data_IF_345584388551
#
_entry.id   IF_345584388551
#
_cell.length_a   1.000
_cell.length_b   1.000
_cell.length_c   1.000
_cell.angle_alpha   90.00
_cell.angle_beta   90.00
_cell.angle_gamma   90.00
#
_symmetry.space_group_name_H-M   'P 1'
#
loop_
_entity.id
_entity.type
_entity.pdbx_description
1 polymer ?
#
# COMPACT_ATOMS: atom_id res chain seq x y z
N UNK A 1 -7.25 7.54 -42.94
CA UNK A 1 -6.57 7.44 -41.76
C UNK A 1 -7.42 7.45 -40.51
N UNK A 2 -7.85 6.61 -40.15
CA UNK A 2 -8.96 6.09 -39.01
C UNK A 2 -8.37 4.87 -37.69
N UNK A 3 -7.31 4.71 -38.17
CA UNK A 3 -6.63 3.59 -36.83
C UNK A 3 -6.09 4.29 -35.48
N UNK A 4 -5.70 5.35 -36.08
CA UNK A 4 -4.96 6.57 -34.61
C UNK A 4 -5.46 6.98 -33.86
N UNK A 5 -7.04 7.48 -34.23
CA UNK A 5 -7.31 7.90 -33.39
C UNK A 5 -8.60 7.13 -32.32
N UNK A 6 -8.02 5.78 -32.28
CA UNK A 6 -9.21 4.54 -32.23
C UNK A 6 -8.36 4.26 -30.37
N UNK A 7 -6.68 4.23 -30.77
CA UNK A 7 -5.83 3.53 -30.09
C UNK A 7 -5.65 4.52 -28.73
N UNK A 8 -5.83 5.98 -29.40
CA UNK A 8 -5.55 7.12 -28.03
C UNK A 8 -6.74 6.88 -27.35
N UNK A 9 -7.72 6.83 -27.63
CA UNK A 9 -9.21 6.51 -26.66
C UNK A 9 -9.02 5.23 -25.26
N UNK A 10 -8.45 4.16 -26.22
CA UNK A 10 -8.39 3.59 -25.57
C UNK A 10 -7.40 3.30 -24.10
N UNK A 11 -6.15 3.96 -24.53
CA UNK A 11 -5.19 4.20 -23.27
C UNK A 11 -5.69 5.46 -22.02
N UNK A 12 -6.35 6.37 -22.89
CA UNK A 12 -6.92 7.06 -21.49
C UNK A 12 -7.69 6.49 -20.69
N UNK A 13 -8.80 4.92 -20.63
CA UNK A 13 -10.01 4.62 -20.19
C UNK A 13 -9.08 3.52 -18.92
N UNK A 14 -7.43 3.17 -19.28
CA UNK A 14 -6.68 2.82 -18.42
C UNK A 14 -6.66 3.01 -17.32
N UNK A 15 -6.40 4.53 -17.37
CA UNK A 15 -5.67 4.89 -16.31
C UNK A 15 -6.96 5.09 -14.88
N UNK A 16 -7.87 5.21 -14.63
CA UNK A 16 -8.73 4.85 -13.45
C UNK A 16 -8.97 2.99 -13.03
N UNK A 17 -7.89 2.75 -12.17
CA UNK A 17 -8.02 1.37 -12.44
C UNK A 17 -7.62 1.94 -10.57
N UNK A 18 -8.78 1.40 -9.86
CA UNK A 18 -8.97 1.91 -8.51
C UNK A 18 -7.98 2.31 -7.70
N UNK A 19 -8.73 3.67 -7.05
CA UNK A 19 -7.79 4.24 -5.56
C UNK A 19 -7.64 3.15 -4.47
N UNK A 20 -6.36 2.26 -4.44
CA UNK A 20 -5.77 1.80 -3.80
C UNK A 20 -5.72 1.92 -2.18
N UNK A 21 -5.94 3.49 -1.88
CA UNK A 21 -6.32 4.25 -0.46
C UNK A 21 -6.93 5.35 -0.68
N UNK A 22 -8.28 4.82 0.09
CA UNK A 22 -9.69 5.01 0.54
C UNK A 22 -9.75 6.11 1.86
N UNK A 23 -10.17 7.16 1.57
CA UNK A 23 -10.57 8.10 2.80
C UNK A 23 -11.82 8.37 3.33
N UNK A 24 -11.67 8.14 4.26
CA UNK A 24 -13.25 8.30 4.84
C UNK A 24 -13.43 9.72 5.99
N UNK A 25 -14.70 10.67 5.94
CA UNK A 25 -14.52 11.71 6.97
C UNK A 25 -14.45 11.05 8.99
N UNK A 26 -14.15 11.43 9.31
CA UNK A 26 -14.28 10.96 11.16
C UNK A 26 -15.30 12.21 11.52
N UNK A 27 -16.61 11.55 12.27
CA UNK A 27 -17.42 12.23 12.27
C UNK A 27 -17.96 12.96 14.38
N UNK A 28 -16.46 12.54 14.78
CA UNK A 28 -16.28 12.56 15.98
C UNK A 28 -15.77 13.73 16.35
N UNK A 29 -15.78 14.33 17.43
CA UNK A 29 -15.58 15.76 17.89
C UNK A 29 -14.17 15.56 19.30
N UNK A 30 -14.00 14.56 19.00
CA UNK A 30 -13.04 14.11 20.16
C UNK A 30 -11.50 14.94 20.24
N UNK A 31 -11.34 15.58 21.72
CA UNK A 31 -9.95 15.68 21.11
C UNK A 31 -9.17 14.65 22.48
N UNK A 32 -7.66 14.67 22.23
CA UNK A 32 -7.40 13.56 22.34
C UNK A 32 -5.34 13.79 23.35
N UNK A 33 -4.98 13.88 24.10
CA UNK A 33 -3.75 13.78 24.80
C UNK A 33 -3.00 12.29 24.50
N UNK A 34 -1.93 12.60 23.12
CA UNK A 34 -1.07 11.77 23.24
C UNK A 34 -0.24 11.65 24.27
N UNK A 35 0.66 10.69 24.30
CA UNK A 35 1.46 10.08 25.03
C UNK A 35 3.21 9.98 24.89
N UNK A 36 3.29 10.49 23.81
CA UNK A 36 4.88 9.85 22.86
C UNK A 36 4.85 8.56 22.36
N UNK A 37 6.13 8.23 21.66
CA UNK A 37 6.36 7.00 20.77
C UNK A 37 7.23 7.36 19.84
N UNK A 38 7.37 6.37 18.82
CA UNK A 38 7.76 6.58 17.20
C UNK A 38 7.25 6.71 16.47
N UNK A 39 7.90 7.89 15.38
CA UNK A 39 7.44 7.98 14.37
C UNK A 39 8.30 8.42 13.17
N UNK A 40 7.83 8.62 11.84
CA UNK A 40 8.87 8.49 10.87
C UNK A 40 7.89 10.23 10.06
N UNK A 41 8.54 11.23 9.41
CA UNK A 41 8.02 12.57 8.96
C UNK A 41 7.80 11.64 7.42
N UNK A 42 7.17 11.98 6.30
CA UNK A 42 6.78 11.77 5.83
C UNK A 42 6.59 12.97 4.64
N UNK A 43 7.01 13.40 3.93
CA UNK A 43 6.50 14.76 3.04
C UNK A 43 5.48 15.52 3.86
N UNK A 44 6.16 15.72 4.90
CA UNK A 44 5.36 16.71 6.09
C UNK A 44 4.83 16.21 7.02
N UNK A 45 4.34 14.97 7.12
CA UNK A 45 2.91 13.94 7.98
C UNK A 45 4.16 13.11 8.88
N UNK A 46 3.28 12.94 9.99
CA UNK A 46 3.89 12.42 11.03
C UNK A 46 3.33 11.03 10.68
N UNK A 47 4.06 9.93 10.45
CA UNK A 47 3.37 8.86 10.40
C UNK A 47 3.97 7.89 11.90
N UNK A 48 2.93 8.00 12.77
CA UNK A 48 3.14 7.10 13.97
C UNK A 48 2.75 5.55 13.99
N UNK A 49 4.20 4.94 14.41
CA UNK A 49 4.60 3.58 14.37
C UNK A 49 3.65 2.46 15.30
N UNK A 50 4.54 3.25 16.18
CA UNK A 50 4.18 3.17 17.69
C UNK A 50 4.10 4.22 18.78
N UNK A 51 2.58 3.99 19.87
CA UNK A 51 2.14 5.35 20.14
C UNK A 51 1.60 6.33 20.08
N UNK A 52 1.29 7.06 20.34
CA UNK A 52 0.89 8.43 20.14
C UNK A 52 1.57 9.79 19.99
N UNK A 53 1.20 11.10 19.36
CA UNK A 53 1.87 12.33 19.30
C UNK A 53 2.14 12.57 20.66
N UNK A 54 3.27 13.55 20.99
CA UNK A 54 3.46 13.79 22.83
C UNK A 54 2.63 15.23 22.93
N UNK A 55 1.70 15.48 22.19
CA UNK A 55 0.88 16.26 22.22
C UNK A 55 -0.80 16.36 21.76
N UNK A 56 -1.62 16.96 21.95
CA UNK A 56 -2.95 17.11 21.95
C UNK A 56 -3.13 16.80 19.94
N UNK A 57 -4.27 16.21 19.72
CA UNK A 57 -4.70 15.80 18.44
C UNK A 57 -6.21 15.46 18.11
N UNK A 58 -6.92 15.54 17.13
CA UNK A 58 -7.75 15.42 17.06
C UNK A 58 -8.03 14.26 15.56
N UNK A 59 -8.83 13.58 15.69
CA UNK A 59 -8.73 12.37 14.60
C UNK A 59 -10.12 12.97 13.59
N UNK A 60 -9.64 13.18 12.06
CA UNK A 60 -10.44 14.15 11.24
C UNK A 60 -10.80 13.47 10.19
N UNK A 61 -10.24 12.11 10.12
CA UNK A 61 -10.59 10.90 9.23
C UNK A 61 -9.86 10.04 9.42
N UNK A 62 -9.86 8.78 8.37
CA UNK A 62 -9.68 7.27 8.45
C UNK A 62 -9.48 7.17 6.66
N UNK A 63 -8.43 5.88 6.92
CA UNK A 63 -7.57 5.76 5.40
C UNK A 63 -7.94 4.34 5.57
N UNK A 64 -8.54 3.55 4.13
CA UNK A 64 -8.31 2.16 4.70
C UNK A 64 -7.14 2.24 3.18
N UNK A 65 -6.39 0.98 2.87
CA UNK A 65 -5.08 0.97 2.26
C UNK A 65 -5.60 -0.79 2.13
N UNK A 66 -5.61 -1.47 0.47
CA UNK A 66 -5.31 -2.62 0.47
C UNK A 66 -4.60 -2.82 -0.79
N UNK A 67 -3.65 -3.33 -0.60
CA UNK A 67 -2.33 -3.53 -1.74
C UNK A 67 -1.96 -5.11 -1.74
N UNK A 68 -1.95 -5.25 -3.16
CA UNK A 68 -0.77 -6.72 -3.04
C UNK A 68 0.67 -6.66 -2.27
N UNK A 69 0.76 -7.60 -1.71
CA UNK A 69 2.10 -7.71 -0.80
C UNK A 69 2.96 -7.44 -1.68
N UNK A 70 4.34 -7.20 -1.24
CA UNK A 70 5.70 -7.14 -1.82
C UNK A 70 6.89 -5.71 -2.02
N UNK A 71 7.73 -5.92 -2.59
CA UNK A 71 8.76 -4.79 -1.87
C UNK A 71 8.25 -3.57 -3.11
N UNK A 72 7.85 -3.34 -3.90
CA UNK A 72 7.43 -1.91 -4.93
C UNK A 72 6.31 -1.71 -4.50
N UNK A 73 4.69 -1.90 -4.19
CA UNK A 73 3.68 -1.34 -3.01
C UNK A 73 4.00 -0.86 -2.13
N UNK A 74 4.80 -1.93 -1.05
CA UNK A 74 5.33 -1.40 -0.05
C UNK A 74 6.05 -0.01 0.23
N UNK A 75 7.26 -0.14 -0.78
CA UNK A 75 7.92 1.19 -0.91
C UNK A 75 7.27 2.52 -0.96
N UNK A 76 5.96 2.45 -2.26
CA UNK A 76 5.42 3.70 -1.90
C UNK A 76 4.09 4.12 -1.01
N UNK A 77 3.91 2.54 -0.44
CA UNK A 77 2.79 2.99 0.98
C UNK A 77 2.57 4.51 1.46
N UNK A 78 3.76 4.45 2.26
CA UNK A 78 3.96 5.69 3.40
C UNK A 78 3.83 6.95 2.64
N UNK A 79 4.29 6.82 1.09
CA UNK A 79 4.05 7.95 0.30
C UNK A 79 2.86 8.36 0.41
N UNK A 80 1.77 7.57 -0.32
CA UNK A 80 0.46 7.39 -0.98
C UNK A 80 0.02 8.11 0.62
N UNK A 81 -0.44 7.41 1.35
CA UNK A 81 -0.72 7.49 2.71
C UNK A 81 -0.65 8.94 3.59
N UNK A 82 0.50 9.43 3.22
CA UNK A 82 0.57 11.14 3.61
C UNK A 82 0.01 12.10 2.67
N UNK A 83 0.58 11.70 1.69
CA UNK A 83 0.22 12.25 0.22
C UNK A 83 -1.62 12.73 0.53
N UNK A 84 -2.36 10.97 1.16
CA UNK A 84 -4.08 11.34 1.33
C UNK A 84 -4.06 12.54 2.49
N UNK A 85 -3.59 11.58 3.83
CA UNK A 85 -3.58 12.92 4.84
C UNK A 85 -3.65 13.94 4.44
N UNK A 86 -2.30 14.36 3.73
CA UNK A 86 -1.90 16.03 3.63
C UNK A 86 -2.92 16.52 3.15
N UNK A 87 -3.80 15.84 1.66
CA UNK A 87 -4.79 16.53 0.96
C UNK A 87 -5.94 17.03 1.51
N UNK A 88 -6.07 16.13 2.82
CA UNK A 88 -7.06 16.05 3.51
C UNK A 88 -7.12 16.80 5.00
N UNK A 89 -5.98 17.77 5.14
CA UNK A 89 -5.59 18.91 6.28
C UNK A 89 -5.41 18.23 7.67
N UNK A 90 -4.84 16.72 7.22
CA UNK A 90 -3.66 16.41 8.45
C UNK A 90 -2.72 16.37 8.61
N UNK A 91 -2.09 16.55 9.83
CA UNK A 91 -0.67 16.53 10.33
C UNK A 91 -0.46 15.44 10.54
N UNK A 92 -0.82 13.97 10.64
CA UNK A 92 -0.46 12.77 11.15
C UNK A 92 -1.25 11.59 10.91
N UNK A 93 -0.31 10.15 10.75
CA UNK A 93 -1.30 9.00 10.80
C UNK A 93 -0.86 8.47 12.26
N UNK A 94 -2.08 7.64 12.47
CA UNK A 94 -1.59 6.78 13.57
C UNK A 94 -2.48 5.13 12.63
N UNK A 95 -1.39 4.09 13.15
CA UNK A 95 -1.86 3.11 12.99
C UNK A 95 -3.39 2.12 13.62
N UNK A 96 -4.18 2.22 13.04
CA UNK A 96 -5.29 1.29 14.03
C UNK A 96 -5.39 -0.19 14.07
N UNK A 97 -5.18 -0.90 12.49
CA UNK A 97 -4.66 -2.42 12.29
C UNK A 97 -4.23 -2.32 11.51
N UNK A 98 -3.41 -3.21 10.68
CA UNK A 98 -2.44 -4.33 9.83
C UNK A 98 -3.00 -5.61 9.49
N UNK A 99 -3.64 -5.92 8.08
CA UNK A 99 -3.69 -7.47 8.26
C UNK A 99 -3.39 -8.07 6.94
N UNK A 100 -2.33 -9.19 7.14
CA UNK A 100 -2.01 -9.42 5.90
C UNK A 100 -2.57 -11.05 5.77
N UNK A 101 -3.03 -11.15 4.44
CA UNK A 101 -3.96 -12.56 4.10
C UNK A 101 -2.68 -12.63 3.02
N UNK A 102 -2.50 -14.12 3.12
CA UNK A 102 -1.86 -15.21 2.63
C UNK A 102 -2.93 -15.80 1.14
N UNK A 103 -2.55 -15.05 0.04
CA UNK A 103 -3.64 -15.39 -1.45
C UNK A 103 -3.26 -16.76 -2.34
N UNK A 104 -2.14 -17.26 -1.85
CA UNK A 104 -2.20 -18.19 -2.87
C UNK A 104 -0.17 -18.33 -3.06
N UNK A 105 0.58 -19.09 -3.75
CA UNK A 105 1.91 -19.38 -4.16
C UNK A 105 1.70 -19.17 -6.16
N UNK A 106 2.81 -18.03 -6.53
CA UNK A 106 2.80 -18.39 -7.89
C UNK A 106 3.70 -19.06 -8.15
N UNK A 107 4.56 -19.77 -8.90
CA UNK A 107 4.99 -20.58 -9.12
C UNK A 107 5.74 -20.80 -10.43
N UNK A 108 6.84 -20.68 -11.28
CA UNK A 108 7.10 -20.59 -12.62
C UNK A 108 8.35 -21.40 -12.69
N UNK A 109 8.14 -22.49 -13.20
CA UNK A 109 9.49 -23.31 -13.19
C UNK A 109 9.87 -23.58 -15.03
N UNK A 110 11.15 -23.78 -15.61
CA UNK A 110 11.44 -24.28 -16.50
C UNK A 110 12.57 -25.68 -16.64
N UNK A 111 12.35 -26.58 -17.49
CA UNK A 111 13.34 -28.26 -17.55
C UNK A 111 13.83 -27.92 -18.99
N UNK A 112 15.15 -28.15 -18.47
CA UNK A 112 15.41 -28.41 -19.92
C UNK A 112 16.25 -30.04 -20.34
N UNK A 113 15.96 -30.48 -20.78
CA UNK A 113 16.45 -32.00 -21.47
C UNK A 113 17.46 -31.91 -22.37
N UNK A 114 18.91 -32.77 -22.04
CA UNK A 114 19.80 -33.36 -22.78
C UNK A 114 19.98 -34.49 -22.64
N UNK A 115 19.85 -34.76 -24.36
CA UNK A 115 19.92 -36.29 -24.87
C UNK A 115 21.24 -36.39 -25.42
N UNK A 116 22.11 -37.21 -24.99
CA UNK A 116 23.19 -37.80 -25.45
C UNK A 116 23.56 -39.05 -25.78
N UNK A 117 23.77 -39.90 -26.56
CA UNK A 117 23.79 -41.25 -26.70
C UNK A 117 22.97 -42.46 -26.32
N UNK A 118 21.47 -41.64 -26.16
CA UNK A 118 20.94 -42.90 -25.64
C UNK A 118 20.26 -42.66 -24.39
N UNK A 119 21.46 -41.45 -23.68
CA UNK A 119 20.86 -41.03 -22.24
C UNK A 119 20.04 -39.61 -22.30
N UNK A 120 19.35 -39.44 -21.51
CA UNK A 120 18.71 -38.25 -21.29
C UNK A 120 18.84 -37.70 -20.10
N UNK A 121 19.28 -36.30 -19.58
CA UNK A 121 19.50 -35.47 -18.22
C UNK A 121 18.24 -34.48 -18.60
N UNK A 122 17.41 -34.20 -17.35
CA UNK A 122 16.59 -32.97 -17.43
C UNK A 122 17.14 -32.09 -16.23
N UNK A 123 17.47 -30.59 -16.43
CA UNK A 123 17.54 -29.91 -15.20
C UNK A 123 16.56 -28.87 -15.77
N UNK A 124 15.93 -28.87 -13.93
CA UNK A 124 14.47 -27.90 -13.69
C UNK A 124 14.96 -26.89 -13.01
N UNK A 125 14.90 -25.77 -13.27
CA UNK A 125 14.81 -24.45 -12.13
C UNK A 125 13.91 -23.81 -12.12
N UNK A 126 13.19 -23.21 -10.78
CA UNK A 126 11.86 -23.00 -10.67
C UNK A 126 11.56 -22.26 -9.43
N UNK A 127 11.25 -21.01 -9.75
CA UNK A 127 11.05 -19.92 -8.83
C UNK A 127 9.38 -19.68 -8.56
N UNK A 128 9.42 -19.77 -6.95
CA UNK A 128 8.04 -18.97 -6.55
C UNK A 128 8.42 -18.33 -5.31
N UNK A 129 6.98 -17.42 -5.95
CA UNK A 129 6.50 -16.54 -5.13
C UNK A 129 5.47 -16.19 -4.51
N UNK A 130 5.41 -15.67 -3.12
CA UNK A 130 3.88 -16.00 -2.42
C UNK A 130 3.04 -14.65 -2.71
N UNK A 131 1.33 -14.88 -3.06
CA UNK A 131 0.88 -13.68 -3.45
C UNK A 131 0.15 -13.73 -1.97
N UNK A 132 0.85 -12.18 -1.41
CA UNK A 132 0.01 -11.80 -0.26
C UNK A 132 -0.84 -10.11 -0.22
N UNK A 133 -1.60 -10.54 0.26
CA UNK A 133 -2.37 -9.07 0.53
C UNK A 133 -2.70 -8.36 1.81
N UNK A 134 -2.10 -7.59 1.66
CA UNK A 134 -2.11 -5.89 2.79
C UNK A 134 -3.09 -5.49 3.08
N UNK A 135 -3.62 -5.65 4.25
CA UNK A 135 -5.14 -4.28 4.42
C UNK A 135 -4.45 -3.39 5.69
N UNK A 136 -4.53 -2.16 5.65
CA UNK A 136 -3.60 -1.22 6.42
C UNK A 136 -5.28 -0.29 6.90
N UNK A 137 -5.31 -0.35 8.26
CA UNK A 137 -6.07 0.82 8.45
C UNK A 137 -5.68 1.90 9.23
N UNK A 138 -6.16 3.45 9.30
CA UNK A 138 -5.04 4.28 9.57
C UNK A 138 -6.40 5.26 10.19
N UNK A 139 -5.92 6.30 10.83
CA UNK A 139 -6.54 7.30 11.37
C UNK A 139 -5.75 8.03 11.12
N UNK A 140 -6.10 9.57 10.20
CA UNK A 140 -5.40 10.87 10.01
C UNK A 140 -5.99 11.83 11.20
N UNK A 141 -4.82 12.48 11.12
CA UNK A 141 -4.84 13.33 12.61
C UNK A 141 -4.21 14.57 12.50
N UNK A 142 -5.33 15.35 13.47
CA UNK A 142 -5.09 16.75 13.06
C UNK A 142 -4.61 17.44 14.59
N UNK A 143 -2.93 18.04 14.55
CA UNK A 143 -2.60 18.71 15.53
C UNK A 143 -3.21 19.85 16.16
N UNK A 144 -3.69 19.74 17.55
CA UNK A 144 -4.32 21.25 18.15
C UNK A 144 -3.60 21.68 19.16
N UNK A 145 -3.30 23.56 19.48
CA UNK A 145 -2.47 23.86 19.98
C UNK A 145 -3.50 23.79 21.40
#
# INVERSE_FOLDING_TARGET
MVGKRRIALALFFLLCAGCVTNYYTYSGSGIYQGRGGASKNVNGIDIWLVGTPPRRFQIIGYITDSRPGGPIPMAMRDSDLATEAKKNGGDGILLKAEQTDFLGTYSTGNATAVTNGGVTTAFGSGVSVPITRREGQYFVIKYVN
#
